data_IF_114832581931
#
_entry.id   IF_114832581931
#
_cell.length_a   1.000
_cell.length_b   1.000
_cell.length_c   1.000
_cell.angle_alpha   90.00
_cell.angle_beta   90.00
_cell.angle_gamma   90.00
#
_symmetry.space_group_name_H-M   'P 1'
#
loop_
_entity.id
_entity.type
_entity.pdbx_description
1 polymer ?
#
# COMPACT_ATOMS: atom_id res chain seq x y z
N UNK A 1 -18.73 -1.44 8.26
CA UNK A 1 -18.21 -0.11 8.05
C UNK A 1 -17.05 -0.33 8.68
N UNK A 2 -15.47 0.79 8.61
CA UNK A 2 -14.22 0.74 9.22
C UNK A 2 -14.12 0.30 10.52
N UNK A 3 -15.15 1.27 11.06
CA UNK A 3 -15.19 0.80 12.50
C UNK A 3 -15.49 -0.94 13.07
N UNK A 4 -16.46 -1.53 12.50
CA UNK A 4 -16.93 -2.88 12.56
C UNK A 4 -15.30 -3.75 11.99
N UNK A 5 -14.52 -3.05 11.09
CA UNK A 5 -13.16 -3.73 10.43
C UNK A 5 -12.07 -3.75 11.46
N UNK A 6 -12.18 -2.26 11.99
CA UNK A 6 -11.16 -2.43 13.40
C UNK A 6 -11.55 -3.65 14.51
N UNK A 7 -12.92 -4.01 14.66
CA UNK A 7 -13.35 -4.86 15.59
C UNK A 7 -13.16 -5.92 15.27
N UNK A 8 -13.25 -6.22 14.31
CA UNK A 8 -13.09 -7.64 13.62
C UNK A 8 -11.94 -8.12 13.85
N UNK A 9 -10.65 -7.37 13.28
CA UNK A 9 -9.21 -6.97 13.34
C UNK A 9 -9.07 -7.35 14.44
N UNK A 10 -9.27 -6.49 15.63
CA UNK A 10 -8.90 -6.92 17.26
C UNK A 10 -9.09 -8.17 17.56
N UNK A 11 -10.46 -8.57 17.30
CA UNK A 11 -10.71 -10.01 17.90
C UNK A 11 -10.16 -11.32 17.15
N UNK A 12 -9.73 -10.54 16.05
CA UNK A 12 -8.36 -12.08 15.49
C UNK A 12 -7.19 -11.99 16.21
N UNK A 13 -7.15 -10.53 16.57
CA UNK A 13 -5.30 -10.32 16.94
C UNK A 13 -5.27 -10.79 17.99
N UNK A 14 -6.28 -11.33 18.75
CA UNK A 14 -6.29 -11.89 20.65
C UNK A 14 -6.08 -13.32 20.51
N UNK A 15 -6.73 -14.14 19.03
CA UNK A 15 -6.05 -15.08 18.39
C UNK A 15 -4.89 -15.34 18.18
N UNK A 16 -4.22 -14.47 17.73
CA UNK A 16 -3.10 -14.52 16.34
C UNK A 16 -2.17 -13.41 16.97
N UNK A 17 -2.03 -12.72 17.89
CA UNK A 17 -1.07 -11.83 18.62
C UNK A 17 0.05 -11.61 17.67
N UNK A 18 1.04 -12.27 17.27
CA UNK A 18 1.76 -12.29 15.90
C UNK A 18 1.30 -12.36 14.60
N UNK A 19 0.64 -11.97 13.80
CA UNK A 19 -0.17 -11.71 13.39
C UNK A 19 0.54 -10.68 12.10
N UNK A 20 1.42 -10.72 11.35
CA UNK A 20 1.88 -9.59 10.98
C UNK A 20 0.63 -9.08 9.75
N UNK A 21 -0.16 -10.28 9.42
CA UNK A 21 -1.35 -9.51 8.22
C UNK A 21 -2.05 -9.30 9.07
N UNK A 22 -2.48 -9.48 9.79
CA UNK A 22 -4.07 -9.14 11.01
C UNK A 22 -3.35 -7.50 11.06
N UNK A 23 -1.95 -7.66 12.04
CA UNK A 23 -1.36 -6.12 12.08
C UNK A 23 -1.01 -5.36 10.86
N UNK A 24 -1.19 -5.68 9.94
CA UNK A 24 -1.00 -4.90 8.89
C UNK A 24 -2.68 -4.39 8.48
N UNK A 25 -3.40 -5.30 8.69
CA UNK A 25 -4.92 -4.72 8.09
C UNK A 25 -5.41 -4.01 8.81
N UNK A 26 -5.16 -4.08 10.41
CA UNK A 26 -5.03 -3.59 11.66
C UNK A 26 -4.54 -1.82 11.57
N UNK A 27 -3.43 -1.77 11.09
CA UNK A 27 -2.69 -0.28 10.85
C UNK A 27 -3.34 0.54 9.80
N UNK A 28 -3.82 -0.24 8.55
CA UNK A 28 -4.32 0.46 7.41
C UNK A 28 -6.19 0.40 8.18
N UNK A 29 -6.52 0.05 8.63
CA UNK A 29 -8.41 -0.02 8.80
C UNK A 29 -7.64 1.76 9.97
N UNK A 30 -7.05 1.20 11.00
CA UNK A 30 -6.79 2.33 12.19
C UNK A 30 -5.82 3.64 11.68
N UNK A 31 -5.14 4.05 10.15
CA UNK A 31 -5.03 5.11 9.64
C UNK A 31 -6.03 5.64 9.02
N UNK A 32 -6.80 4.88 8.28
CA UNK A 32 -7.89 5.35 7.57
C UNK A 32 -9.04 5.92 8.67
N UNK A 33 -8.95 6.00 10.00
CA UNK A 33 -10.29 6.11 11.01
C UNK A 33 -9.50 7.25 11.97
N UNK A 34 -8.29 7.71 11.61
CA UNK A 34 -7.12 8.12 12.29
C UNK A 34 -7.02 8.24 14.09
N UNK A 35 -6.82 6.72 13.78
CA UNK A 35 -6.82 6.53 15.20
C UNK A 35 -5.20 6.18 15.36
N UNK A 36 -4.50 6.83 16.82
CA UNK A 36 -3.48 7.00 16.53
C UNK A 36 -2.67 5.54 17.20
N UNK A 37 -3.26 4.65 17.21
CA UNK A 37 -2.78 2.72 17.80
C UNK A 37 -1.97 2.27 16.03
N UNK A 38 -2.68 3.04 15.23
CA UNK A 38 -2.14 2.56 13.71
C UNK A 38 -0.35 2.34 13.48
N UNK A 39 0.51 3.52 13.98
CA UNK A 39 1.67 3.54 14.70
C UNK A 39 2.21 2.15 15.09
N UNK A 40 2.03 1.72 16.12
CA UNK A 40 1.46 0.49 16.94
C UNK A 40 1.73 -0.79 16.13
N UNK A 41 0.39 -0.68 15.57
CA UNK A 41 0.19 -1.79 14.87
C UNK A 41 0.88 -2.05 13.44
N UNK A 42 1.53 -1.16 12.76
CA UNK A 42 2.13 -0.92 11.61
C UNK A 42 3.49 -1.16 11.98
N UNK A 43 4.40 -0.98 12.83
CA UNK A 43 5.90 -1.10 13.53
C UNK A 43 5.98 -2.62 13.36
N UNK A 44 4.51 -3.62 14.44
CA UNK A 44 5.05 -4.70 14.87
C UNK A 44 4.90 -5.42 13.56
N UNK A 45 4.23 -4.99 12.16
CA UNK A 45 4.06 -5.78 11.42
C UNK A 45 5.39 -5.97 10.77
N UNK A 46 6.14 -4.69 10.71
CA UNK A 46 7.23 -4.68 9.69
C UNK A 46 7.86 -5.58 10.99
N UNK A 47 8.10 -5.56 12.18
CA UNK A 47 9.32 -6.04 12.98
C UNK A 47 9.11 -7.80 12.70
N UNK A 48 7.79 -8.30 12.25
CA UNK A 48 7.56 -9.64 12.28
C UNK A 48 7.75 -10.19 10.64
N UNK A 49 7.27 -9.02 9.76
CA UNK A 49 7.80 -9.46 8.22
C UNK A 49 8.30 -8.17 7.82
N UNK A 50 9.50 -7.98 7.80
CA UNK A 50 9.94 -6.76 7.13
C UNK A 50 10.15 -6.34 5.62
N UNK A 51 10.11 -7.65 4.93
CA UNK A 51 9.79 -7.78 3.60
C UNK A 51 8.76 -8.35 2.97
N UNK A 52 7.77 -7.98 3.82
CA UNK A 52 6.27 -8.88 3.60
C UNK A 52 6.00 -7.43 2.19
N UNK A 53 5.41 -8.02 1.02
CA UNK A 53 5.35 -6.56 -0.32
C UNK A 53 3.78 -5.58 0.48
N UNK A 54 2.99 -6.31 1.26
CA UNK A 54 1.86 -5.56 1.75
C UNK A 54 2.58 -5.22 3.00
N UNK A 55 3.10 -5.16 4.02
CA UNK A 55 3.61 -4.51 5.14
C UNK A 55 4.07 -3.21 4.49
N UNK A 56 4.79 -3.39 3.50
CA UNK A 56 5.80 -2.01 2.53
C UNK A 56 4.82 -1.46 2.26
N UNK A 57 3.69 -1.72 1.59
CA UNK A 57 3.49 -1.30 1.43
C UNK A 57 2.16 -0.38 1.86
N UNK A 58 1.51 -0.70 3.03
CA UNK A 58 0.89 -0.11 3.72
C UNK A 58 1.65 0.78 4.59
N UNK A 59 2.80 0.74 5.52
CA UNK A 59 3.66 1.73 5.93
C UNK A 59 4.21 2.52 4.66
N UNK A 60 4.68 2.91 3.91
CA UNK A 60 5.26 3.42 2.77
C UNK A 60 4.14 4.25 3.04
N UNK A 61 2.76 3.77 1.94
CA UNK A 61 1.49 4.59 2.32
C UNK A 61 1.10 5.95 3.58
N UNK A 62 1.36 4.94 4.67
CA UNK A 62 1.01 5.88 5.93
C UNK A 62 2.41 6.93 5.67
N UNK A 63 3.36 6.86 5.88
CA UNK A 63 4.34 7.87 5.88
C UNK A 63 4.16 8.77 4.76
N UNK A 64 3.87 8.08 3.69
CA UNK A 64 3.52 9.20 2.50
C UNK A 64 2.47 10.13 3.21
N UNK A 65 1.57 9.64 3.91
CA UNK A 65 0.17 11.05 4.46
C UNK A 65 1.25 11.59 5.35
N UNK A 66 2.12 11.33 5.89
CA UNK A 66 2.68 12.22 7.03
C UNK A 66 3.61 12.94 6.60
N UNK A 67 3.96 13.18 5.31
CA UNK A 67 4.55 13.96 4.51
C UNK A 67 6.16 13.21 4.55
N UNK A 68 6.48 12.23 5.03
CA UNK A 68 7.69 11.44 4.88
C UNK A 68 7.92 11.15 3.84
N UNK A 69 7.80 11.80 2.58
CA UNK A 69 7.80 11.33 1.15
C UNK A 69 8.77 10.46 0.72
N UNK A 70 9.95 10.46 1.22
CA UNK A 70 11.24 9.44 0.67
C UNK A 70 11.55 8.27 1.42
N UNK A 71 10.99 8.01 2.67
CA UNK A 71 11.01 6.73 3.27
C UNK A 71 9.87 6.54 2.76
N UNK A 72 8.80 6.80 2.49
CA UNK A 72 7.47 6.09 1.78
C UNK A 72 7.69 5.77 0.65
N UNK A 73 8.81 6.34 -0.29
CA UNK A 73 8.36 6.06 -1.48
C UNK A 73 9.40 4.79 -1.39
N UNK A 74 11.04 4.71 -0.68
CA UNK A 74 11.73 3.95 -0.56
C UNK A 74 10.90 2.49 -0.22
N UNK A 75 9.97 2.47 0.69
CA UNK A 75 9.35 1.14 1.44
C UNK A 75 8.48 0.46 0.02
N UNK A 76 7.47 1.76 -0.73
CA UNK A 76 7.02 1.83 -1.72
C UNK A 76 7.48 0.86 -3.03
N UNK A 77 8.47 1.36 -2.88
CA UNK A 77 10.04 0.65 -4.18
C UNK A 77 10.19 -0.90 -3.83
N UNK A 78 10.54 -0.40 -2.64
CA UNK A 78 10.81 -2.26 -2.34
C UNK A 78 9.86 -3.01 -1.86
N UNK A 79 8.05 -2.73 -1.89
CA UNK A 79 7.30 -3.39 -1.77
C UNK A 79 6.96 -4.02 -3.37
N UNK A 80 7.16 -2.49 -4.61
CA UNK A 80 6.87 -3.01 -5.86
C UNK A 80 7.97 -4.29 -6.30
N UNK A 81 8.97 -4.09 -5.77
CA UNK A 81 10.59 -4.79 -6.35
C UNK A 81 10.19 -6.44 -6.05
N UNK A 82 9.30 -6.26 -4.90
CA UNK A 82 9.24 -8.01 -4.27
C UNK A 82 7.89 -8.71 -4.51
N UNK A 83 7.35 -7.48 -4.88
CA UNK A 83 5.61 -8.42 -5.82
C UNK A 83 5.50 -7.32 -6.93
N UNK A 84 6.18 -7.08 -8.45
CA UNK A 84 5.38 -6.55 -9.58
C UNK A 84 4.57 -6.46 -9.97
N UNK A 85 3.94 -8.30 -10.09
CA UNK A 85 2.67 -8.46 -10.32
C UNK A 85 1.50 -8.14 -9.09
N UNK A 86 1.77 -7.40 -8.54
CA UNK A 86 0.79 -7.03 -7.18
C UNK A 86 0.40 -5.57 -7.93
N UNK A 87 -0.72 -5.16 -8.92
CA UNK A 87 -1.34 -4.01 -9.61
C UNK A 87 -1.58 -3.27 -8.69
N UNK A 88 -1.94 -3.42 -7.07
CA UNK A 88 -2.17 -2.85 -6.04
C UNK A 88 -0.96 -1.78 -5.75
N UNK A 89 -0.20 -2.61 -5.45
CA UNK A 89 1.21 -2.00 -5.01
C UNK A 89 1.59 -0.59 -5.76
N UNK A 90 1.87 -1.53 -7.08
CA UNK A 90 1.88 -0.74 -8.19
C UNK A 90 1.29 0.43 -8.85
N UNK A 91 -0.13 0.48 -8.32
CA UNK A 91 -0.74 1.96 -8.46
C UNK A 91 -0.65 2.98 -7.16
N UNK A 92 -0.99 2.25 -6.13
CA UNK A 92 0.17 2.99 -4.74
C UNK A 92 1.53 3.73 -5.20
N UNK A 93 2.26 3.12 -5.87
CA UNK A 93 3.64 3.61 -5.57
C UNK A 93 3.76 4.73 -7.45
N UNK A 94 2.61 4.41 -7.98
CA UNK A 94 2.64 5.60 -9.26
C UNK A 94 1.93 6.96 -8.60
N UNK A 95 1.07 6.38 -7.55
CA UNK A 95 -0.05 7.76 -6.50
C UNK A 95 0.99 8.51 -6.14
N UNK A 96 1.90 7.58 -5.67
CA UNK A 96 2.88 8.18 -4.76
C UNK A 96 3.89 8.79 -5.43
N UNK A 97 4.29 8.73 -6.35
CA UNK A 97 5.00 9.27 -7.54
C UNK A 97 4.86 10.62 -7.79
N UNK A 98 3.19 10.63 -8.40
CA UNK A 98 2.54 11.82 -8.72
C UNK A 98 2.35 12.93 -7.56
N UNK A 99 1.97 12.72 -6.64
CA UNK A 99 2.13 13.48 -4.72
C UNK A 99 3.31 13.85 -4.90
N UNK A 100 4.60 13.08 -4.72
CA UNK A 100 5.91 13.24 -5.09
C UNK A 100 6.37 14.38 -6.25
N UNK A 101 5.77 14.62 -7.18
CA UNK A 101 5.78 15.61 -8.25
C UNK A 101 6.54 14.51 -9.23
N UNK A 102 7.11 13.04 -9.16
CA UNK A 102 7.68 12.53 -10.08
C UNK A 102 7.38 11.79 -11.25
N UNK A 103 5.93 12.77 -12.01
CA UNK A 103 5.13 12.64 -13.05
C UNK A 103 5.48 11.29 -14.00
N UNK A 104 6.62 11.59 -14.69
CA UNK A 104 7.10 10.73 -15.51
C UNK A 104 7.58 8.98 -14.79
N UNK A 105 8.20 9.30 -13.74
CA UNK A 105 8.62 7.78 -13.24
C UNK A 105 6.99 6.97 -12.60
N UNK A 106 5.85 7.80 -12.32
CA UNK A 106 4.42 7.11 -12.04
C UNK A 106 3.75 6.60 -13.63
N UNK A 107 4.33 7.67 -14.63
CA UNK A 107 3.60 7.28 -15.69
C UNK A 107 3.97 6.15 -16.70
N UNK A 108 5.15 5.63 -16.40
CA UNK A 108 6.50 4.53 -17.01
C UNK A 108 5.64 3.68 -16.01
N UNK A 109 5.64 3.23 -14.88
CA UNK A 109 4.63 2.43 -13.91
C UNK A 109 3.40 2.03 -14.52
N UNK A 110 2.82 2.45 -14.77
CA UNK A 110 1.27 2.59 -15.00
C UNK A 110 1.39 2.16 -16.41
N UNK A 111 2.50 2.29 -17.96
CA UNK A 111 2.36 2.12 -18.84
C UNK A 111 3.10 0.50 -18.70
N UNK A 112 3.83 0.07 -17.97
CA UNK A 112 4.85 -1.30 -17.69
C UNK A 112 3.61 -2.20 -17.45
N UNK A 113 3.14 -1.70 -15.74
CA UNK A 113 1.84 -2.27 -15.41
C UNK A 113 0.71 -2.53 -16.65
N UNK A 114 0.23 -1.78 -17.49
CA UNK A 114 -0.80 -1.85 -18.85
C UNK A 114 -0.58 -3.54 -19.87
N UNK A 115 1.01 -3.00 -20.28
CA UNK A 115 1.49 -3.38 -21.09
C UNK A 115 1.95 -5.43 -20.60
N UNK A 116 1.97 -5.43 -19.13
CA UNK A 116 1.53 -6.73 -19.37
C UNK A 116 0.49 -7.94 -18.51
N UNK A 117 -0.73 -6.91 -18.85
CA UNK A 117 -1.72 -7.14 -18.74
C UNK A 117 -2.06 -7.91 -19.93
N UNK A 118 -3.25 -9.39 -19.77
CA UNK A 118 -3.50 -9.43 -20.66
C UNK A 118 -4.60 -8.81 -21.66
N UNK A 119 -5.25 -8.57 -22.63
CA UNK A 119 -6.32 -7.98 -23.43
C UNK A 119 -7.45 -8.81 -22.77
N UNK A 120 -8.15 -7.25 -22.70
CA UNK A 120 -9.59 -7.44 -22.04
C UNK A 120 -9.45 -7.78 -20.63
N UNK A 121 -8.58 -7.71 -19.98
CA UNK A 121 -8.18 -7.56 -18.60
C UNK A 121 -8.88 -6.17 -17.74
N UNK A 122 -9.71 -6.48 -16.96
CA UNK A 122 -10.72 -5.41 -16.42
C UNK A 122 -10.18 -3.81 -15.35
N UNK A 123 -8.56 -4.40 -15.31
CA UNK A 123 -7.85 -3.76 -14.76
C UNK A 123 -7.16 -2.45 -16.01
N UNK A 124 -6.87 -2.94 -17.19
CA UNK A 124 -7.08 -1.84 -18.36
C UNK A 124 -7.70 -0.73 -18.13
N UNK A 125 -9.06 -0.78 -17.69
CA UNK A 125 -9.64 0.74 -17.91
C UNK A 125 -9.13 1.17 -16.65
N UNK A 126 -8.91 0.79 -15.54
CA UNK A 126 -8.53 1.59 -14.47
C UNK A 126 -6.76 1.99 -14.85
N UNK A 127 -5.90 1.76 -15.17
CA UNK A 127 -4.79 1.91 -15.49
C UNK A 127 -5.15 3.16 -16.15
N UNK A 128 -5.46 2.79 -17.63
CA UNK A 128 -5.76 4.20 -18.58
C UNK A 128 -6.27 5.10 -18.21
N UNK A 129 -7.47 5.30 -16.87
CA UNK A 129 -8.20 6.33 -15.86
C UNK A 129 -6.89 7.19 -15.56
N UNK A 130 -5.78 6.20 -14.58
CA UNK A 130 -4.85 7.08 -14.28
C UNK A 130 -3.51 7.34 -15.17
N UNK A 131 -3.55 6.86 -15.95
CA UNK A 131 -3.09 7.49 -17.32
C UNK A 131 -3.18 8.76 -17.76
N UNK A 132 -4.29 9.03 -17.71
CA UNK A 132 -5.06 10.18 -18.41
C UNK A 132 -5.36 11.46 -17.13
N UNK A 133 -5.04 11.21 -15.92
CA UNK A 133 -5.30 12.02 -15.02
C UNK A 133 -3.71 12.65 -14.65
N UNK A 134 -4.16 14.58 -15.06
CA UNK A 134 -3.05 15.24 -14.76
C UNK A 134 -2.34 15.07 -13.18
#
# INVERSE_FOLDING_TARGET
QLKDAKTYYLAVLRSAPDSAVVLNNLAWVADKLGDPEAEGYIARALALAPESPAVLDTAGMMEIQRGKIDTGLAKLEKAHQLAPDALAITINLAQSYRAAGKSDAARKLLTDARAALPAGSPAIEKLDALLAAK
#
